data_IF_885537336207
#
_entry.id   IF_885537336207
#
_cell.length_a   1.000
_cell.length_b   1.000
_cell.length_c   1.000
_cell.angle_alpha   90.00
_cell.angle_beta   90.00
_cell.angle_gamma   90.00
#
_symmetry.space_group_name_H-M   'P 1'
#
loop_
_entity.id
_entity.type
_entity.pdbx_description
1 polymer ?
#
# COMPACT_ATOMS: atom_id res chain seq x y z
N UNK A 1 11.55 -0.77 -11.24
CA UNK A 1 10.95 -1.76 -10.34
C UNK A 1 11.85 -2.73 -9.85
N UNK A 2 12.80 -3.22 -11.03
CA UNK A 2 13.80 -4.34 -10.98
C UNK A 2 14.84 -4.17 -9.53
N UNK A 3 15.20 -2.85 -9.28
CA UNK A 3 15.83 -2.79 -7.89
C UNK A 3 15.28 -3.09 -6.73
N UNK A 4 13.73 -2.93 -6.79
CA UNK A 4 13.27 -3.18 -5.44
C UNK A 4 12.85 -5.16 -5.25
N UNK A 5 12.95 -5.40 -6.59
CA UNK A 5 12.73 -6.98 -6.52
C UNK A 5 13.94 -7.90 -6.23
N UNK A 6 15.57 -7.44 -7.01
CA UNK A 6 16.42 -7.88 -6.42
C UNK A 6 16.91 -7.24 -4.96
N UNK A 7 16.69 -6.64 -4.53
CA UNK A 7 17.00 -6.28 -2.94
C UNK A 7 15.70 -6.55 -1.68
N UNK A 8 14.67 -7.10 -2.47
CA UNK A 8 13.93 -7.33 -1.17
C UNK A 8 13.00 -6.42 -0.38
N UNK A 9 12.47 -5.18 -1.12
CA UNK A 9 12.32 -4.55 -0.42
C UNK A 9 10.57 -4.24 -0.86
N UNK A 10 10.30 -3.98 0.21
CA UNK A 10 8.63 -4.03 0.73
C UNK A 10 8.13 -2.28 0.21
N UNK A 11 7.62 -1.85 -0.87
CA UNK A 11 7.21 -0.70 -1.23
C UNK A 11 6.00 -0.19 -0.39
N UNK A 12 5.54 0.50 -0.05
CA UNK A 12 4.16 1.56 0.24
C UNK A 12 3.51 1.73 -1.10
N UNK A 13 2.16 1.08 -1.46
CA UNK A 13 1.61 1.37 -2.90
C UNK A 13 0.27 2.25 -2.11
N UNK A 14 -0.30 2.51 -3.22
CA UNK A 14 -1.64 3.36 -3.04
C UNK A 14 -2.81 3.60 -4.37
N UNK A 15 -1.74 2.74 -5.86
CA UNK A 15 -2.34 2.88 -7.14
C UNK A 15 -2.55 1.47 -7.43
N UNK A 16 -3.65 1.36 -8.59
CA UNK A 16 -2.71 -0.15 -9.20
C UNK A 16 -1.98 -0.07 -10.42
N UNK A 17 -1.45 1.10 -11.20
CA UNK A 17 -0.17 1.11 -11.70
C UNK A 17 0.73 0.53 -11.03
N UNK A 18 0.91 1.32 -10.07
CA UNK A 18 2.42 0.55 -9.34
C UNK A 18 2.36 -1.09 -9.25
N UNK A 19 1.11 -1.53 -8.28
CA UNK A 19 0.65 -3.14 -8.56
C UNK A 19 1.03 -3.92 -9.50
N UNK A 20 0.63 -3.51 -11.07
CA UNK A 20 0.77 -3.76 -12.22
C UNK A 20 2.31 -3.66 -12.79
N UNK A 21 2.84 -2.76 -12.16
CA UNK A 21 4.20 -2.60 -12.98
C UNK A 21 5.30 -3.50 -11.37
N UNK A 22 5.10 -3.55 -10.08
CA UNK A 22 5.44 -4.67 -8.99
C UNK A 22 5.38 -6.03 -10.02
N UNK A 23 4.17 -6.81 -9.82
CA UNK A 23 4.02 -7.73 -10.59
C UNK A 23 4.25 -8.35 -11.46
N UNK A 24 4.53 -7.42 -12.45
CA UNK A 24 5.12 -7.72 -13.87
C UNK A 24 6.81 -8.20 -13.84
N UNK A 25 7.35 -6.95 -12.88
CA UNK A 25 8.72 -6.89 -12.89
C UNK A 25 9.08 -8.50 -11.81
N UNK A 26 8.08 -9.01 -10.82
CA UNK A 26 8.44 -9.70 -9.78
C UNK A 26 8.31 -11.04 -10.53
N UNK A 27 7.53 -11.37 -12.12
CA UNK A 27 6.85 -11.92 -12.74
C UNK A 27 8.32 -12.35 -13.61
N UNK A 28 9.14 -11.29 -14.01
CA UNK A 28 10.65 -11.40 -14.53
C UNK A 28 11.51 -12.67 -13.89
N UNK A 29 11.19 -12.52 -12.25
CA UNK A 29 12.07 -13.12 -11.58
C UNK A 29 11.89 -14.35 -10.84
N UNK A 30 10.90 -14.33 -11.14
CA UNK A 30 9.85 -15.63 -10.51
C UNK A 30 9.90 -15.69 -9.14
N UNK A 31 9.28 -14.64 -8.58
CA UNK A 31 9.52 -13.92 -7.30
C UNK A 31 8.11 -13.13 -6.75
N UNK A 32 7.84 -13.51 -5.08
CA UNK A 32 6.67 -12.38 -4.75
C UNK A 32 7.96 -11.31 -4.25
N UNK A 33 6.64 -9.85 -4.63
CA UNK A 33 6.77 -8.80 -3.87
C UNK A 33 5.86 -8.64 -3.20
N UNK A 34 6.48 -8.05 -1.47
CA UNK A 34 5.82 -7.82 -0.70
C UNK A 34 4.98 -6.29 -0.76
N UNK A 35 3.94 -6.16 -0.28
CA UNK A 35 3.57 -4.64 -0.14
C UNK A 35 2.98 -3.60 0.70
N UNK A 36 2.81 -2.90 1.57
CA UNK A 36 2.24 -2.17 2.29
C UNK A 36 1.42 -1.14 1.61
N UNK A 37 -0.22 -1.24 1.58
CA UNK A 37 -1.31 -0.85 1.64
C UNK A 37 -0.97 0.75 2.45
N UNK A 38 -1.15 1.93 1.33
CA UNK A 38 -1.37 3.24 2.16
C UNK A 38 -2.34 3.98 2.38
N UNK A 39 -3.04 3.44 3.89
CA UNK A 39 -4.57 4.03 4.14
C UNK A 39 -4.51 5.26 4.21
N UNK A 40 -5.20 6.51 3.27
CA UNK A 40 -5.48 7.86 4.04
C UNK A 40 -6.48 8.13 4.72
N UNK A 41 -6.02 8.16 5.95
CA UNK A 41 -6.87 8.32 7.19
C UNK A 41 -7.19 10.35 7.42
N UNK A 42 -6.46 11.21 6.43
CA UNK A 42 -6.57 12.62 6.92
C UNK A 42 -5.33 13.28 6.29
N UNK A 43 -4.40 12.50 6.56
CA UNK A 43 -3.23 13.80 5.94
C UNK A 43 -2.92 14.22 4.29
N UNK A 44 -3.79 13.42 3.72
CA UNK A 44 -4.37 14.09 2.45
C UNK A 44 -2.92 14.33 1.19
N UNK A 45 -2.08 13.35 1.56
CA UNK A 45 -1.20 13.10 0.28
C UNK A 45 -0.90 12.42 -0.54
N UNK A 46 -1.14 10.93 0.05
CA UNK A 46 -1.14 9.49 -0.48
C UNK A 46 -1.64 8.55 0.27
N UNK A 47 -2.07 7.49 -0.55
CA UNK A 47 -3.16 6.45 0.04
C UNK A 47 -4.20 6.47 -0.52
N UNK A 48 -5.01 4.86 -0.09
CA UNK A 48 -6.75 5.17 -0.75
C UNK A 48 -6.98 5.05 0.71
N UNK A 49 -8.53 5.76 0.16
CA UNK A 49 -9.27 6.04 0.77
C UNK A 49 -10.01 5.03 1.78
N UNK A 50 -10.20 5.38 3.06
CA UNK A 50 -10.68 3.42 4.23
C UNK A 50 -11.95 3.06 3.36
N UNK A 51 -12.95 3.50 2.76
CA UNK A 51 -14.04 3.07 2.03
C UNK A 51 -13.78 1.91 0.78
N UNK A 52 -12.85 2.50 0.01
CA UNK A 52 -11.91 1.69 -1.04
C UNK A 52 -10.94 0.56 -0.89
N UNK A 53 -10.43 0.80 0.42
CA UNK A 53 -9.13 -0.19 0.97
C UNK A 53 -9.58 -1.53 0.93
N UNK A 54 -10.65 -2.30 0.83
CA UNK A 54 -11.14 -3.41 0.65
C UNK A 54 -11.06 -3.94 -0.83
N UNK A 55 -12.04 -3.13 -1.43
CA UNK A 55 -12.13 -3.47 -2.87
C UNK A 55 -10.42 -3.42 -3.44
N UNK A 56 -9.93 -2.44 -2.80
CA UNK A 56 -8.67 -2.17 -3.62
C UNK A 56 -7.58 -3.30 -3.43
N UNK A 57 -7.40 -4.38 -2.35
CA UNK A 57 -6.82 -5.35 -2.02
C UNK A 57 -7.70 -6.64 -1.93
N UNK A 58 -8.89 -6.37 -2.49
CA UNK A 58 -9.01 -7.65 -3.31
C UNK A 58 -8.62 -8.26 -4.48
N UNK A 59 -8.77 -6.47 -4.62
CA UNK A 59 -8.23 -6.88 -6.46
C UNK A 59 -7.13 -7.60 -6.46
N UNK A 60 -6.07 -6.67 -5.56
CA UNK A 60 -4.73 -7.84 -5.36
C UNK A 60 -4.77 -8.68 -5.33
N UNK A 61 -5.06 -9.21 -4.51
CA UNK A 61 -5.59 -10.56 -4.58
C UNK A 61 -5.74 -11.68 -5.54
N UNK A 62 -6.96 -10.97 -6.11
CA UNK A 62 -7.63 -11.66 -7.66
C UNK A 62 -7.34 -11.94 -8.69
N UNK A 63 -6.10 -10.46 -9.02
CA UNK A 63 -5.49 -10.08 -10.30
C UNK A 63 -4.18 -10.05 -10.18
N UNK A 64 -3.32 -10.40 -9.17
CA UNK A 64 -1.56 -10.29 -9.40
C UNK A 64 -1.32 -11.54 -8.30
N UNK A 65 -0.72 -12.23 -9.78
CA UNK A 65 0.00 -13.48 -8.49
C UNK A 65 1.40 -13.48 -7.87
N UNK A 66 2.15 -12.23 -8.27
CA UNK A 66 3.59 -12.09 -7.98
C UNK A 66 3.49 -11.01 -6.53
N UNK A 67 2.11 -10.39 -6.38
CA UNK A 67 2.19 -9.03 -5.51
C UNK A 67 1.49 -9.73 -3.98
N UNK A 68 1.88 -9.50 -2.77
CA UNK A 68 1.28 -9.92 -1.41
C UNK A 68 1.34 -8.76 -0.62
N UNK A 69 0.06 -8.37 -0.26
CA UNK A 69 -0.20 -7.65 0.63
C UNK A 69 0.36 -8.04 1.82
N UNK A 70 1.56 -7.26 2.39
CA UNK A 70 1.81 -7.84 4.02
C UNK A 70 1.54 -6.94 5.24
N UNK A 71 0.62 -5.77 4.79
CA UNK A 71 -0.05 -5.13 5.62
C UNK A 71 -0.77 -3.96 5.03
N UNK A 72 -1.53 -3.03 6.11
CA UNK A 72 -1.70 -1.60 5.99
C UNK A 72 -0.99 -0.48 6.72
N UNK A 73 -0.52 0.39 6.43
CA UNK A 73 -0.72 1.59 7.62
C UNK A 73 -1.08 3.42 7.10
N UNK A 74 -0.72 4.35 8.00
CA UNK A 74 -1.43 5.26 7.93
C UNK A 74 0.24 6.29 8.49
N UNK A 75 -0.16 7.59 7.90
CA UNK A 75 0.76 8.37 9.04
C UNK A 75 -0.41 9.36 9.51
N UNK A 76 0.05 9.79 10.81
CA UNK A 76 -0.96 11.05 11.52
C UNK A 76 -0.51 12.13 11.22
N UNK A 77 -1.32 13.33 10.72
CA UNK A 77 -1.03 14.54 10.53
C UNK A 77 -0.31 15.30 11.63
N UNK A 78 -0.82 15.07 12.96
CA UNK A 78 -0.33 16.35 13.70
C UNK A 78 -0.86 15.38 14.72
N UNK A 79 -0.02 14.25 15.39
CA UNK A 79 0.02 13.08 16.33
C UNK A 79 0.13 13.98 17.67
N UNK A 80 1.20 14.72 17.72
CA UNK A 80 1.94 15.42 19.22
C UNK A 80 1.02 16.79 19.28
N UNK A 81 0.21 17.34 18.95
CA UNK A 81 -0.49 18.63 18.53
C UNK A 81 -1.53 18.73 18.61
N UNK A 82 -2.31 17.48 18.08
CA UNK A 82 -4.18 17.67 17.53
C UNK A 82 -4.35 16.68 17.70
N UNK A 83 -4.83 15.83 19.41
CA UNK A 83 -4.90 14.93 19.80
C UNK A 83 -6.73 14.51 19.01
N UNK A 84 -7.58 15.41 18.70
CA UNK A 84 -8.52 15.40 18.46
C UNK A 84 -9.51 14.94 16.69
N UNK A 85 -8.07 15.78 16.24
CA UNK A 85 -8.20 14.97 14.91
C UNK A 85 -7.49 14.04 14.75
N UNK A 86 -6.29 13.44 15.76
CA UNK A 86 -5.54 12.37 15.57
C UNK A 86 -6.29 11.05 15.89
N UNK A 87 -7.37 11.43 16.41
CA UNK A 87 -8.39 10.34 17.01
C UNK A 87 -9.53 9.98 15.68
N UNK A 88 -9.73 11.08 15.12
CA UNK A 88 -10.52 10.95 13.92
C UNK A 88 -9.70 10.38 12.98
N UNK A 89 -8.65 9.96 13.01
CA UNK A 89 -8.15 9.23 11.97
C UNK A 89 -7.63 7.78 12.53
N UNK A 90 -8.01 7.42 13.32
CA UNK A 90 -8.00 6.25 14.07
C UNK A 90 -9.53 5.61 14.20
N UNK A 91 -10.72 6.23 14.19
CA UNK A 91 -12.12 5.86 14.18
C UNK A 91 -12.60 5.81 12.51
#
# INVERSE_FOLDING_TARGET
MSWIIRHTITPMVDNEEIIKALDKCAAEDNKIVNVYVKMNTGLNRYGIDPEEALDFIHKIYGSYSHVVVEGVYTHFQNPESDEEFTHKQIN
#
